data_IF_309812517613
#
_entry.id   IF_309812517613
#
_cell.length_a   1.000
_cell.length_b   1.000
_cell.length_c   1.000
_cell.angle_alpha   90.00
_cell.angle_beta   90.00
_cell.angle_gamma   90.00
#
_symmetry.space_group_name_H-M   'P 1'
#
loop_
_entity.id
_entity.type
_entity.pdbx_description
1 polymer ?
#
# COMPACT_ATOMS: atom_id res chain seq x y z
N UNK A 1 -25.00 -2.68 7.18
CA UNK A 1 -23.98 -3.50 6.69
C UNK A 1 -22.73 -2.06 6.10
N UNK A 2 -21.86 -2.13 7.07
CA UNK A 2 -20.72 -1.33 7.25
C UNK A 2 -19.63 -1.05 6.26
N UNK A 3 -20.09 -0.53 4.99
CA UNK A 3 -19.04 -0.12 3.50
C UNK A 3 -17.91 0.89 4.33
N UNK A 4 -16.78 0.07 4.49
CA UNK A 4 -15.65 0.21 5.06
C UNK A 4 -15.25 1.33 4.07
N UNK A 5 -15.93 2.99 3.89
CA UNK A 5 -15.54 3.86 3.04
C UNK A 5 -14.05 4.16 3.42
N UNK A 6 -13.46 3.82 2.46
CA UNK A 6 -11.92 4.68 2.06
C UNK A 6 -12.01 5.73 1.87
N UNK A 7 -12.16 6.57 2.62
CA UNK A 7 -12.05 8.10 2.09
C UNK A 7 -10.24 8.10 2.27
N UNK A 8 -10.02 8.27 0.54
CA UNK A 8 -9.01 8.13 0.09
C UNK A 8 -9.10 9.87 -0.55
N UNK A 9 -9.35 10.41 0.41
CA UNK A 9 -9.28 11.80 0.95
C UNK A 9 -7.88 12.37 1.26
N UNK A 10 -7.08 12.75 -0.22
CA UNK A 10 -5.53 13.47 0.15
C UNK A 10 -4.59 12.94 1.21
N UNK A 11 -3.65 12.39 0.66
CA UNK A 11 -2.12 12.23 1.02
C UNK A 11 -1.48 12.88 -0.18
N UNK A 12 -0.89 13.74 -0.25
CA UNK A 12 0.04 14.62 -0.94
C UNK A 12 1.02 15.25 -0.20
N UNK A 13 2.11 15.15 -0.18
CA UNK A 13 3.32 15.53 0.33
C UNK A 13 4.57 14.98 -0.20
N UNK A 14 4.86 15.99 -1.47
CA UNK A 14 6.03 15.73 -2.37
C UNK A 14 7.86 15.55 -1.38
N UNK A 15 7.60 15.24 -0.67
CA UNK A 15 8.41 14.92 0.23
C UNK A 15 9.03 13.79 0.94
N UNK A 16 7.34 13.11 0.95
CA UNK A 16 7.58 11.88 1.55
C UNK A 16 6.47 10.79 0.98
N UNK A 17 6.81 9.65 0.36
CA UNK A 17 6.43 8.51 -0.44
C UNK A 17 5.83 7.79 0.55
N UNK A 18 4.17 7.68 0.09
CA UNK A 18 3.58 6.54 0.86
C UNK A 18 3.34 5.64 0.03
N UNK A 19 3.89 4.32 -0.77
CA UNK A 19 3.27 3.65 -1.54
C UNK A 19 2.33 3.22 -1.27
N UNK A 20 0.99 2.71 -1.91
CA UNK A 20 -0.44 2.17 -1.50
C UNK A 20 -0.29 1.39 -2.82
N UNK A 21 -0.42 -0.23 -2.67
CA UNK A 21 -0.25 -1.40 -3.11
C UNK A 21 -1.59 -1.55 -3.65
N UNK A 22 -1.47 -1.45 -5.54
CA UNK A 22 -3.07 -1.27 -5.64
C UNK A 22 -3.30 -2.48 -6.75
N UNK A 23 -3.77 -3.74 -7.03
CA UNK A 23 -3.11 -4.71 -7.51
C UNK A 23 -3.38 -4.34 -9.06
N UNK A 24 -3.94 -3.39 -9.34
CA UNK A 24 -4.68 -3.14 -11.22
C UNK A 24 -4.23 -2.21 -11.61
N UNK A 25 -3.49 -1.76 -12.71
CA UNK A 25 -3.71 -0.22 -13.60
C UNK A 25 -3.81 -0.97 -14.95
N UNK A 26 -5.16 -0.82 -15.60
CA UNK A 26 -5.48 -0.96 -16.88
C UNK A 26 -6.37 0.39 -17.00
N UNK A 27 -6.45 1.05 -18.23
CA UNK A 27 -7.38 2.29 -18.23
C UNK A 27 -8.66 1.73 -17.50
N UNK A 28 -9.08 0.19 -17.51
CA UNK A 28 -10.66 -0.08 -16.54
C UNK A 28 -10.13 0.34 -14.96
N UNK A 29 -9.17 0.10 -14.32
CA UNK A 29 -8.57 0.00 -13.02
C UNK A 29 -9.16 2.17 -12.94
N UNK A 30 -9.09 3.05 -13.87
CA UNK A 30 -9.71 4.43 -13.56
C UNK A 30 -11.16 4.34 -13.55
N UNK A 31 -11.40 3.52 -14.35
CA UNK A 31 -13.59 3.35 -14.70
C UNK A 31 -13.42 2.67 -13.77
N UNK A 32 -12.52 1.52 -13.04
CA UNK A 32 -13.40 0.91 -11.99
C UNK A 32 -14.01 2.06 -10.59
N UNK A 33 -12.60 2.78 -10.43
CA UNK A 33 -12.34 3.79 -9.15
C UNK A 33 -13.45 4.92 -9.21
N UNK A 34 -14.08 5.18 -10.48
CA UNK A 34 -14.81 6.24 -11.22
C UNK A 34 -16.46 6.18 -11.15
N UNK A 35 -16.13 4.70 -11.69
CA UNK A 35 -17.92 4.27 -12.42
C UNK A 35 -18.58 3.51 -10.99
N UNK A 36 -17.64 2.22 -10.86
CA UNK A 36 -18.15 1.22 -9.34
C UNK A 36 -18.00 1.48 -8.38
N UNK A 37 -16.14 1.10 -8.01
CA UNK A 37 -15.70 1.82 -6.48
C UNK A 37 -14.85 2.01 -6.29
N UNK A 38 -14.72 3.39 -5.75
CA UNK A 38 -15.91 3.96 -5.11
C UNK A 38 -17.08 4.70 -5.43
N UNK A 39 -16.89 4.46 -6.95
CA UNK A 39 -17.79 5.28 -7.37
C UNK A 39 -17.87 6.94 -7.78
N UNK A 40 -19.37 7.29 -7.92
CA UNK A 40 -19.62 8.53 -7.83
C UNK A 40 -18.46 9.43 -8.53
N UNK A 41 -18.13 8.91 -9.67
CA UNK A 41 -17.13 10.29 -10.28
C UNK A 41 -15.61 10.36 -9.38
N UNK A 42 -15.42 9.20 -8.61
CA UNK A 42 -14.08 9.75 -7.99
C UNK A 42 -13.13 9.29 -8.46
N UNK A 43 -11.82 10.12 -8.79
CA UNK A 43 -10.68 10.73 -9.63
C UNK A 43 -9.36 11.03 -8.46
N UNK A 44 -8.66 9.42 -8.81
CA UNK A 44 -7.14 9.78 -7.93
C UNK A 44 -6.16 11.13 -7.55
N UNK A 45 -5.90 11.53 -6.60
CA UNK A 45 -5.55 12.73 -6.75
C UNK A 45 -3.63 12.99 -6.92
N UNK A 46 -3.13 11.37 -7.58
CA UNK A 46 -1.98 11.14 -6.66
C UNK A 46 -1.66 10.03 -8.29
N UNK A 47 -0.76 9.65 -8.67
CA UNK A 47 0.04 9.10 -9.43
C UNK A 47 -0.36 7.72 -9.38
N UNK A 48 -1.00 6.73 -10.29
CA UNK A 48 -1.10 5.19 -10.06
C UNK A 48 -0.26 4.47 -10.97
N UNK A 49 0.46 3.52 -10.30
CA UNK A 49 1.20 2.96 -11.18
C UNK A 49 0.66 1.82 -11.68
N UNK A 50 1.31 1.11 -12.66
CA UNK A 50 1.20 -0.49 -13.30
C UNK A 50 0.87 -1.33 -12.20
N UNK A 51 0.03 -2.53 -12.52
CA UNK A 51 0.21 -3.59 -12.04
C UNK A 51 1.94 -4.23 -11.50
N UNK A 52 2.13 -4.85 -10.43
CA UNK A 52 3.33 -5.27 -10.27
C UNK A 52 2.69 -6.71 -9.28
N UNK A 53 4.38 -7.22 -9.42
CA UNK A 53 4.38 -8.70 -8.28
C UNK A 53 4.84 -8.21 -6.78
N UNK A 54 4.35 -7.43 -6.24
CA UNK A 54 5.15 -7.43 -4.64
C UNK A 54 5.45 -8.34 -3.20
N UNK A 55 5.23 -9.61 -3.96
CA UNK A 55 5.63 -10.96 -3.37
C UNK A 55 6.39 -11.83 -4.37
N UNK A 56 6.70 -12.69 -3.83
CA UNK A 56 7.18 -14.25 -4.53
C UNK A 56 8.13 -13.81 -5.69
N UNK A 57 8.82 -14.58 -6.81
CA UNK A 57 9.79 -14.58 -7.38
C UNK A 57 10.09 -13.44 -8.39
N UNK A 58 8.86 -12.77 -8.65
CA UNK A 58 9.30 -11.90 -9.68
C UNK A 58 9.01 -11.04 -8.96
N UNK A 59 9.03 -10.69 -7.55
CA UNK A 59 8.58 -9.49 -6.64
C UNK A 59 9.64 -8.42 -7.33
N UNK A 60 8.98 -7.06 -7.27
CA UNK A 60 9.88 -5.71 -7.55
C UNK A 60 10.97 -5.18 -6.56
N UNK A 61 12.29 -5.08 -7.37
CA UNK A 61 13.38 -4.85 -6.44
C UNK A 61 13.06 -4.51 -5.04
N UNK A 62 12.09 -2.91 -5.72
CA UNK A 62 11.65 -1.38 -4.49
C UNK A 62 11.03 -2.25 -3.28
N UNK A 63 10.08 -3.08 -3.34
CA UNK A 63 9.37 -4.09 -2.77
C UNK A 63 10.11 -4.90 -2.23
N UNK A 64 11.11 -5.93 -2.38
CA UNK A 64 12.08 -6.55 -1.90
C UNK A 64 12.87 -5.73 -1.04
N UNK A 65 13.58 -4.81 -1.09
CA UNK A 65 14.10 -3.98 -0.21
C UNK A 65 13.52 -3.17 0.97
N UNK A 66 12.00 -2.54 0.62
CA UNK A 66 11.07 -2.20 1.47
C UNK A 66 10.91 -3.20 2.64
N UNK A 67 10.59 -4.31 1.92
CA UNK A 67 10.28 -5.50 3.40
C UNK A 67 11.54 -6.02 3.91
N UNK A 68 12.72 -6.07 3.40
CA UNK A 68 13.88 -6.18 4.40
C UNK A 68 14.25 -5.05 5.42
N UNK A 69 14.02 -3.93 4.98
CA UNK A 69 14.26 -2.94 5.67
C UNK A 69 13.19 -2.43 6.68
N UNK A 70 12.01 -2.70 6.53
CA UNK A 70 11.08 -2.54 7.31
C UNK A 70 10.40 -3.75 7.77
N UNK A 71 10.44 -4.96 8.20
CA UNK A 71 10.42 -6.37 8.79
C UNK A 71 8.68 -5.97 9.30
N UNK A 72 8.14 -7.04 9.33
CA UNK A 72 6.44 -6.83 9.32
C UNK A 72 6.30 -7.22 10.76
N UNK A 73 5.11 -6.55 11.38
CA UNK A 73 5.15 -6.03 12.86
C UNK A 73 4.56 -7.35 13.61
N UNK A 74 3.78 -8.10 12.80
CA UNK A 74 3.10 -9.40 13.41
C UNK A 74 3.16 -10.46 12.76
N UNK A 75 4.20 -11.60 13.37
CA UNK A 75 4.43 -12.64 13.03
C UNK A 75 3.70 -13.88 12.63
N UNK A 76 2.40 -13.86 13.10
CA UNK A 76 1.34 -14.60 13.08
C UNK A 76 1.06 -14.54 11.29
N UNK A 77 1.40 -15.61 10.27
CA UNK A 77 1.68 -15.88 9.00
C UNK A 77 0.54 -16.50 9.21
N UNK A 78 -1.12 -15.89 8.28
CA UNK A 78 -2.38 -16.61 8.60
C UNK A 78 -2.47 -17.78 8.00
N UNK A 79 -3.74 -18.45 6.83
CA UNK A 79 -4.06 -19.73 6.47
C UNK A 79 -3.14 -19.41 5.00
N UNK A 80 -1.93 -19.67 4.50
CA UNK A 80 -1.01 -20.06 3.86
C UNK A 80 -1.76 -20.65 2.19
N UNK A 81 -2.96 -20.99 2.52
CA UNK A 81 -3.76 -21.80 1.32
C UNK A 81 -4.43 -20.27 0.59
N UNK A 82 -4.35 -19.00 1.39
CA UNK A 82 -4.96 -18.03 0.74
C UNK A 82 -3.82 -17.40 0.15
N UNK A 83 -2.58 -17.52 0.21
CA UNK A 83 -1.39 -16.43 -0.80
C UNK A 83 -1.34 -17.36 -2.04
N UNK A 84 -1.58 -17.05 -2.70
CA UNK A 84 -1.18 -16.66 -4.73
C UNK A 84 -0.02 -17.08 -4.99
N UNK A 85 1.23 -16.95 -4.47
CA UNK A 85 2.82 -16.66 -4.66
C UNK A 85 3.66 -17.34 -3.89
N UNK A 86 4.50 -17.63 -4.59
CA UNK A 86 6.02 -18.78 -4.25
C UNK A 86 7.05 -17.86 -4.44
N UNK A 87 8.26 -17.85 -3.58
CA UNK A 87 7.81 -18.59 -1.95
C UNK A 87 7.34 -17.62 -1.37
N UNK A 88 7.20 -18.45 -0.43
CA UNK A 88 6.70 -17.58 1.23
C UNK A 88 7.27 -17.19 2.14
N UNK A 89 7.25 -15.80 2.04
CA UNK A 89 8.46 -15.24 3.45
C UNK A 89 7.95 -14.33 4.24
N UNK A 90 8.30 -14.43 5.69
CA UNK A 90 7.89 -13.94 6.59
C UNK A 90 7.39 -12.45 6.34
N UNK A 91 8.28 -11.93 5.54
CA UNK A 91 7.76 -10.02 5.51
C UNK A 91 6.84 -9.83 4.57
N UNK A 92 6.37 -11.25 4.15
CA UNK A 92 5.51 -10.50 3.18
C UNK A 92 4.49 -9.54 3.42
N UNK A 93 3.92 -8.81 1.77
CA UNK A 93 2.69 -8.41 2.25
C UNK A 93 1.56 -9.02 1.72
N UNK A 94 0.87 -9.07 3.00
CA UNK A 94 -0.53 -10.36 3.38
C UNK A 94 -1.37 -9.51 3.10
N UNK A 95 -1.72 -7.93 2.73
CA UNK A 95 -2.74 -7.88 1.91
C UNK A 95 -2.80 -6.34 1.69
N UNK A 96 -4.06 -6.12 0.71
CA UNK A 96 -4.30 -5.11 -0.09
C UNK A 96 -4.42 -3.47 1.59
N UNK A 97 -3.31 -2.03 0.87
CA UNK A 97 -3.42 -1.54 1.32
C UNK A 97 -2.66 -1.13 3.01
N UNK A 98 -1.44 -1.91 2.85
CA UNK A 98 -0.23 -1.98 3.41
C UNK A 98 0.18 -1.06 2.78
N UNK A 99 1.14 -0.44 3.83
CA UNK A 99 1.62 1.09 3.84
C UNK A 99 3.38 1.21 3.69
N UNK A 100 4.16 1.60 2.96
CA UNK A 100 5.60 2.12 3.54
C UNK A 100 5.55 3.74 3.25
N UNK A 101 5.85 4.66 4.25
CA UNK A 101 6.21 5.66 4.32
C UNK A 101 7.80 6.25 4.33
N UNK A 102 8.09 6.70 3.34
CA UNK A 102 9.67 6.88 2.94
C UNK A 102 9.93 8.32 3.34
N UNK A 103 11.31 8.97 4.25
CA UNK A 103 11.63 9.67 4.19
C UNK A 103 11.96 10.77 2.51
N UNK A 104 12.58 11.95 3.12
CA UNK A 104 12.51 12.99 1.81
C UNK A 104 14.37 12.46 1.62
N UNK A 105 14.86 11.62 2.04
CA UNK A 105 16.14 11.22 1.80
C UNK A 105 15.86 10.05 1.05
N UNK A 106 14.83 9.67 0.79
CA UNK A 106 14.83 8.04 0.34
C UNK A 106 14.68 7.10 0.99
N UNK A 107 15.01 7.18 2.73
CA UNK A 107 15.15 6.09 3.74
C UNK A 107 14.10 5.37 3.82
N UNK A 108 13.34 4.33 3.87
CA UNK A 108 12.73 3.84 4.30
C UNK A 108 12.68 4.33 6.17
N UNK A 109 11.25 4.79 6.53
CA UNK A 109 10.83 5.33 7.82
C UNK A 109 9.94 3.90 8.57
N UNK A 110 8.86 3.77 8.23
CA UNK A 110 7.54 2.86 8.66
C UNK A 110 6.89 2.44 7.69
N UNK A 111 6.51 0.79 8.33
CA UNK A 111 5.46 0.04 7.63
C UNK A 111 3.96 -0.05 8.23
N UNK A 112 3.28 0.19 7.43
CA UNK A 112 1.78 0.32 8.45
C UNK A 112 0.70 -0.81 7.78
N UNK A 113 -0.06 -1.53 8.86
CA UNK A 113 -1.03 -2.52 8.73
C UNK A 113 -2.10 -2.20 8.03
N UNK A 114 -2.78 -2.93 7.38
CA UNK A 114 -3.63 -2.93 6.67
C UNK A 114 -5.13 -1.71 7.08
N UNK A 115 -4.94 -2.35 8.60
CA UNK A 115 -6.10 -1.21 9.53
C UNK A 115 -5.52 -0.23 10.39
N UNK A 116 -4.52 0.09 9.93
CA UNK A 116 -3.43 1.06 10.66
C UNK A 116 -4.83 2.68 10.14
N UNK A 117 -5.02 3.63 11.03
CA UNK A 117 -5.52 4.62 11.48
C UNK A 117 -5.33 5.23 10.10
N UNK A 118 -5.35 6.33 9.52
CA UNK A 118 -5.26 7.08 8.53
C UNK A 118 -4.28 8.59 9.50
N UNK A 119 -5.37 8.85 10.34
CA UNK A 119 -4.49 10.25 11.78
C UNK A 119 -3.40 9.46 12.20
N UNK A 120 -3.29 8.02 12.11
CA UNK A 120 -1.47 7.60 12.55
C UNK A 120 -0.67 8.04 11.43
N UNK A 121 -0.56 7.65 10.67
CA UNK A 121 0.05 8.01 9.02
C UNK A 121 0.26 9.00 8.92
N UNK A 122 -0.93 10.74 9.35
CA UNK A 122 -0.95 12.04 9.04
C UNK A 122 -0.04 12.03 10.60
N UNK A 123 0.18 11.75 11.47
CA UNK A 123 1.36 12.59 12.55
C UNK A 123 2.32 11.69 12.23
N UNK A 124 2.57 10.87 11.79
CA UNK A 124 4.25 10.38 11.09
C UNK A 124 4.61 11.24 10.65
N UNK A 125 3.81 11.37 9.16
CA UNK A 125 3.96 12.53 8.42
C UNK A 125 4.88 13.98 9.09
N UNK A 126 3.88 14.05 9.44
CA UNK A 126 3.48 15.81 10.22
C UNK A 126 5.11 16.11 10.64
N UNK A 127 5.94 14.56 11.73
CA UNK A 127 6.83 14.71 12.42
C UNK A 127 8.22 14.86 11.78
N UNK A 128 7.44 14.12 10.21
CA UNK A 128 8.78 14.25 9.27
C UNK A 128 9.07 15.76 8.51
N UNK A 129 7.78 16.64 8.26
CA UNK A 129 7.55 17.75 7.54
C UNK A 129 8.64 18.68 8.24
#
# INVERSE_FOLDING_TARGET
>A
GNVLSCRMSTFWCFRYILLLIFLYLNHETLNVLKYVRPGGGFVPKFPVFGRIEVNGLNEEPLFAYLKESLPFVNPVIGDMKKFYWSPIKVNDIRWNFEKFLITADGMPFKRYELHCPIENVEKDIAELL
#
